data_IF_617860388915
#
_entry.id   IF_617860388915
#
_cell.length_a   1.000
_cell.length_b   1.000
_cell.length_c   1.000
_cell.angle_alpha   90.00
_cell.angle_beta   90.00
_cell.angle_gamma   90.00
#
_symmetry.space_group_name_H-M   'P 1'
#
loop_
_entity.id
_entity.type
_entity.pdbx_description
1 polymer ?
#
# COMPACT_ATOMS: atom_id res chain seq x y z
N UNK A 1 9.83 9.24 14.45
CA UNK A 1 8.56 9.79 15.17
C UNK A 1 7.93 10.36 13.95
N UNK A 2 6.78 9.80 13.91
CA UNK A 2 5.86 9.71 12.30
C UNK A 2 4.61 10.85 12.99
N UNK A 3 4.99 11.62 11.87
CA UNK A 3 3.64 12.91 12.51
C UNK A 3 2.77 12.76 11.86
N UNK A 4 1.81 12.75 12.52
CA UNK A 4 0.06 12.91 11.72
C UNK A 4 -0.19 11.62 11.27
N UNK A 5 -0.89 11.79 10.06
CA UNK A 5 -1.82 10.68 9.03
C UNK A 5 -0.44 10.15 8.23
N UNK A 6 0.47 10.43 8.01
CA UNK A 6 1.74 10.06 7.32
C UNK A 6 1.69 8.70 8.39
N UNK A 7 1.45 8.46 9.55
CA UNK A 7 1.60 7.42 10.65
C UNK A 7 1.25 6.20 9.71
N UNK A 8 -0.20 6.60 8.72
CA UNK A 8 -1.09 4.94 8.43
C UNK A 8 -0.60 4.17 8.28
N UNK A 9 0.09 4.29 6.85
CA UNK A 9 0.88 3.02 6.55
C UNK A 9 2.05 2.49 7.63
N UNK A 10 2.43 2.59 8.75
CA UNK A 10 3.32 2.26 9.27
C UNK A 10 2.57 1.55 10.30
N UNK A 11 1.45 2.14 10.87
CA UNK A 11 0.83 1.58 11.72
C UNK A 11 -0.21 0.09 11.41
N UNK A 12 -0.40 0.24 9.81
CA UNK A 12 -0.75 -0.82 9.50
C UNK A 12 -0.11 -2.30 9.34
N UNK A 13 1.02 -1.33 8.97
CA UNK A 13 1.99 -2.65 8.67
C UNK A 13 2.36 -3.33 9.88
N UNK A 14 2.92 -2.23 10.75
CA UNK A 14 2.78 -3.00 12.58
C UNK A 14 1.73 -4.08 12.65
N UNK A 15 0.70 -3.41 12.74
CA UNK A 15 -0.45 -4.18 13.08
C UNK A 15 -0.59 -5.68 12.56
N UNK A 16 0.04 -5.98 11.29
CA UNK A 16 -0.18 -7.10 10.22
C UNK A 16 0.88 -7.68 10.67
N UNK A 17 2.33 -7.09 11.08
CA UNK A 17 3.20 -7.92 11.24
C UNK A 17 3.09 -8.88 13.16
N UNK A 18 2.40 -7.81 14.21
CA UNK A 18 1.62 -8.24 15.04
C UNK A 18 0.64 -9.69 14.88
N UNK A 19 -0.01 -9.32 13.89
CA UNK A 19 -0.81 -10.40 13.96
C UNK A 19 -0.54 -11.81 13.10
N UNK A 20 0.52 -11.48 12.25
CA UNK A 20 1.05 -12.90 11.43
C UNK A 20 -0.06 -13.67 10.39
N UNK A 21 0.33 -14.95 10.19
CA UNK A 21 -0.83 -15.51 9.42
C UNK A 21 -0.90 -15.03 8.15
N UNK A 22 0.20 -15.00 7.50
CA UNK A 22 0.91 -15.01 6.28
C UNK A 22 1.97 -15.64 5.75
N UNK A 23 2.16 -16.34 4.57
CA UNK A 23 3.43 -17.32 4.43
C UNK A 23 4.60 -16.41 4.11
N UNK A 24 5.84 -17.76 4.62
CA UNK A 24 6.76 -16.71 3.96
C UNK A 24 7.49 -15.83 3.16
N UNK A 25 6.58 -16.43 1.93
CA UNK A 25 6.85 -15.95 0.94
C UNK A 25 6.57 -13.79 1.15
N UNK A 26 5.83 -13.84 2.06
CA UNK A 26 5.47 -12.25 2.04
C UNK A 26 6.17 -11.62 3.34
N UNK A 27 6.42 -10.45 2.75
CA UNK A 27 7.62 -9.27 3.57
C UNK A 27 6.82 -8.19 3.50
N UNK A 28 6.42 -8.21 4.60
CA UNK A 28 6.40 -6.84 5.21
C UNK A 28 6.91 -5.66 5.53
N UNK A 29 6.56 -4.55 5.36
CA UNK A 29 8.17 -3.59 5.58
C UNK A 29 7.63 -1.86 5.97
N UNK A 30 8.13 -1.48 6.62
CA UNK A 30 7.89 0.00 7.09
C UNK A 30 8.91 0.70 5.50
N UNK A 31 7.89 1.42 5.22
CA UNK A 31 9.07 1.63 3.54
C UNK A 31 9.66 3.30 3.78
N UNK A 32 8.88 3.94 4.90
CA UNK A 32 9.23 5.66 4.95
C UNK A 32 9.40 6.30 4.19
N UNK A 33 10.51 6.89 4.20
CA UNK A 33 10.70 8.03 2.81
C UNK A 33 12.07 7.03 2.07
N UNK A 34 12.30 6.00 2.30
CA UNK A 34 13.38 4.97 1.27
C UNK A 34 12.39 4.16 0.47
N UNK A 35 10.93 4.61 0.34
CA UNK A 35 9.92 3.71 -0.36
C UNK A 35 10.60 3.57 -1.98
N UNK A 36 10.89 4.86 -2.63
CA UNK A 36 11.34 5.07 -3.45
C UNK A 36 12.66 4.56 -4.47
N UNK A 37 13.54 4.19 -3.49
CA UNK A 37 14.76 3.40 -3.75
C UNK A 37 14.17 1.43 -3.60
N UNK A 38 13.59 1.60 -2.68
CA UNK A 38 12.96 0.18 -2.95
C UNK A 38 12.24 -0.50 -4.21
N UNK A 39 11.41 0.31 -4.76
CA UNK A 39 10.61 0.82 -5.63
C UNK A 39 11.41 0.41 -6.86
N UNK A 40 12.84 1.56 -7.11
CA UNK A 40 13.57 1.45 -8.22
C UNK A 40 14.52 0.13 -7.79
N UNK A 41 14.91 -0.15 -6.87
CA UNK A 41 15.92 -1.91 -6.67
C UNK A 41 14.67 -2.47 -7.49
N UNK A 42 13.32 -2.68 -7.25
CA UNK A 42 12.31 -3.82 -7.83
C UNK A 42 11.96 -3.75 -9.49
N UNK A 43 12.42 -2.48 -9.67
CA UNK A 43 12.30 -2.24 -11.29
C UNK A 43 13.42 -2.81 -12.21
N UNK A 44 14.44 -2.85 -11.12
CA UNK A 44 15.29 -3.08 -12.07
C UNK A 44 16.13 -4.44 -11.38
N UNK A 45 15.54 -4.79 -10.51
CA UNK A 45 15.79 -6.72 -10.82
C UNK A 45 15.41 -7.55 -11.74
N UNK A 46 15.93 -8.91 -11.48
CA UNK A 46 15.57 -10.06 -12.19
C UNK A 46 14.63 -10.84 -11.48
N UNK A 47 14.67 -10.71 -10.39
CA UNK A 47 13.67 -11.28 -9.66
C UNK A 47 12.74 -10.07 -8.76
N UNK A 48 11.34 -10.26 -8.96
CA UNK A 48 10.58 -9.52 -8.81
C UNK A 48 9.41 -10.18 -8.22
N UNK A 49 8.78 -9.68 -6.87
CA UNK A 49 7.48 -10.07 -6.57
C UNK A 49 5.99 -9.79 -6.97
N UNK A 50 5.27 -10.91 -7.37
CA UNK A 50 3.99 -10.96 -8.41
C UNK A 50 3.37 -10.01 -7.68
N UNK A 51 3.23 -10.08 -6.80
CA UNK A 51 2.08 -8.75 -5.77
C UNK A 51 2.91 -7.84 -4.93
N UNK A 52 2.41 -6.42 -5.10
CA UNK A 52 2.67 -5.74 -4.27
C UNK A 52 1.79 -4.93 -3.38
N UNK A 53 1.75 -5.18 -2.21
CA UNK A 53 0.83 -4.38 -1.65
C UNK A 53 0.62 -2.67 -0.94
N UNK A 54 0.38 -1.71 -1.27
CA UNK A 54 0.80 -0.14 -0.86
C UNK A 54 -0.45 -0.10 0.18
N UNK A 55 -0.01 0.71 0.84
CA UNK A 55 -0.99 0.77 2.29
C UNK A 55 -0.32 2.37 2.64
N UNK A 56 -1.25 3.42 2.16
CA UNK A 56 -0.83 5.02 2.46
C UNK A 56 -2.17 6.08 3.23
N UNK A 57 -2.24 6.93 3.70
CA UNK A 57 -2.99 7.99 3.86
C UNK A 57 -3.16 8.89 2.14
N UNK A 58 -4.85 8.68 1.62
CA UNK A 58 -4.79 9.85 0.54
C UNK A 58 -5.87 10.69 0.64
N UNK A 59 -5.64 11.58 -0.14
CA UNK A 59 -6.49 12.67 -0.13
C UNK A 59 -6.72 12.89 -1.35
N UNK A 60 -8.64 12.01 -1.51
CA UNK A 60 -9.30 11.83 -2.84
C UNK A 60 -10.34 12.53 -2.88
N UNK A 61 -11.27 13.07 -4.05
CA UNK A 61 -12.23 14.14 -3.57
C UNK A 61 -13.49 12.89 -3.48
N UNK A 62 -14.17 13.72 -3.00
CA UNK A 62 -15.47 13.16 -2.78
C UNK A 62 -15.55 11.63 -1.41
N UNK A 63 -14.57 11.97 -0.74
CA UNK A 63 -14.38 10.73 0.29
C UNK A 63 -14.74 10.94 1.52
N UNK A 64 -15.02 10.59 2.47
CA UNK A 64 -14.98 10.94 3.87
C UNK A 64 -13.69 10.59 4.59
N UNK A 65 -13.13 11.67 5.66
CA UNK A 65 -11.85 11.49 6.63
C UNK A 65 -12.13 9.58 7.27
N UNK A 66 -11.30 8.82 7.40
CA UNK A 66 -10.82 7.27 7.90
C UNK A 66 -11.95 6.54 7.23
N UNK A 67 -12.59 6.74 5.87
CA UNK A 67 -12.95 6.04 4.71
C UNK A 67 -11.54 5.37 4.39
N UNK A 68 -11.63 3.74 4.62
CA UNK A 68 -10.48 3.33 3.99
C UNK A 68 -11.48 2.22 2.35
N UNK A 69 -10.08 2.12 1.45
CA UNK A 69 -10.83 2.21 0.16
C UNK A 69 -9.33 1.52 -0.76
N UNK A 70 -10.02 0.87 -1.67
CA UNK A 70 -8.74 0.21 -2.78
C UNK A 70 -8.89 1.72 -3.73
N UNK A 71 -8.04 1.42 -4.59
CA UNK A 71 -7.60 2.69 -5.70
C UNK A 71 -7.04 1.94 -6.50
N UNK A 72 -7.22 2.02 -8.00
CA UNK A 72 -6.85 1.30 -9.04
C UNK A 72 -5.31 2.42 -9.11
N UNK A 73 -4.11 1.68 -9.81
CA UNK A 73 -2.94 2.21 -10.29
C UNK A 73 -3.31 3.29 -11.20
N UNK A 74 -4.56 3.23 -12.02
CA UNK A 74 -4.32 4.08 -13.18
C UNK A 74 -5.18 5.26 -12.42
N UNK A 75 -5.94 5.56 -11.18
CA UNK A 75 -6.77 6.25 -10.66
C UNK A 75 -5.38 6.77 -9.94
N UNK A 76 -4.65 6.64 -9.56
CA UNK A 76 -3.68 7.10 -8.55
C UNK A 76 -3.60 8.58 -8.79
N UNK A 77 -3.39 10.15 -8.05
CA UNK A 77 -3.12 10.96 -8.23
C UNK A 77 -1.75 11.08 -8.97
N UNK A 78 -1.89 11.99 -10.47
CA UNK A 78 -0.60 11.93 -10.67
C UNK A 78 0.36 13.22 -9.98
N UNK A 79 1.39 12.86 -9.90
CA UNK A 79 2.75 13.79 -9.04
C UNK A 79 2.52 15.10 -9.76
N UNK A 80 2.10 15.65 -9.69
CA UNK A 80 2.01 17.77 -10.23
C UNK A 80 3.25 18.01 -9.52
N UNK A 81 4.31 18.36 -10.07
CA UNK A 81 5.69 18.79 -9.41
C UNK A 81 5.41 19.95 -8.81
N UNK A 82 4.71 21.17 -8.76
CA UNK A 82 4.16 21.95 -8.08
C UNK A 82 3.36 21.89 -6.84
N UNK A 83 2.82 20.93 -6.70
CA UNK A 83 1.70 20.61 -5.38
C UNK A 83 2.22 19.83 -3.93
N UNK A 84 2.65 20.67 -3.33
CA UNK A 84 3.57 20.17 -1.64
C UNK A 84 2.29 19.85 -0.98
N UNK A 85 1.46 18.82 -1.63
CA UNK A 85 0.87 18.54 -0.83
C UNK A 85 1.56 16.98 -0.10
N UNK A 86 1.26 16.95 1.27
CA UNK A 86 2.41 16.10 1.91
C UNK A 86 1.44 14.43 1.51
N UNK A 87 -0.36 14.32 0.77
CA UNK A 87 -0.36 12.90 1.13
C UNK A 87 -0.40 12.80 -0.61
N UNK A 88 0.32 13.32 -1.17
CA UNK A 88 0.37 13.05 -2.90
C UNK A 88 1.60 11.27 -2.74
N UNK A 89 1.44 10.10 -3.31
CA UNK A 89 2.24 9.15 -3.41
C UNK A 89 3.16 9.66 -4.46
N UNK A 90 4.47 10.01 -3.77
CA UNK A 90 6.01 10.50 -4.73
C UNK A 90 6.04 9.32 -5.82
N UNK A 91 5.63 8.03 -5.52
CA UNK A 91 6.07 6.91 -6.39
C UNK A 91 5.33 6.63 -7.51
N UNK A 92 4.22 7.50 -7.48
CA UNK A 92 2.62 6.63 -8.52
C UNK A 92 3.25 6.01 -10.18
N UNK A 93 4.78 6.69 -10.50
CA UNK A 93 5.20 6.47 -11.65
C UNK A 93 6.13 5.17 -11.65
N UNK A 94 6.77 4.51 -10.62
CA UNK A 94 7.39 3.51 -10.32
C UNK A 94 6.56 2.50 -10.07
N UNK A 95 5.60 2.78 -10.02
CA UNK A 95 4.27 1.71 -9.56
C UNK A 95 3.59 1.44 -10.03
N UNK A 96 3.15 2.23 -11.28
CA UNK A 96 2.23 2.04 -12.75
C UNK A 96 3.52 1.85 -13.82
N UNK A 97 4.91 1.72 -13.66
CA UNK A 97 5.73 0.98 -14.22
C UNK A 97 5.76 -0.29 -14.27
N UNK A 98 5.83 -0.50 -12.10
CA UNK A 98 5.86 -2.42 -12.00
C UNK A 98 4.92 -2.79 -12.80
N UNK A 99 3.25 -2.45 -12.60
CA UNK A 99 2.48 -2.85 -12.98
C UNK A 99 2.50 -3.05 -14.70
N UNK A 100 2.51 -1.93 -15.17
CA UNK A 100 2.55 -2.07 -16.64
C UNK A 100 3.46 -2.40 -17.25
N UNK A 101 4.88 -3.11 -17.08
CA UNK A 101 6.03 -3.03 -17.77
C UNK A 101 6.68 -4.88 -17.19
N UNK A 102 6.17 -4.19 -15.32
CA UNK A 102 7.78 -5.71 -15.29
C UNK A 102 6.52 -6.48 -15.02
N UNK A 103 5.35 -6.51 -15.02
CA UNK A 103 3.90 -7.74 -14.93
C UNK A 103 3.98 -7.64 -13.21
N UNK A 104 4.16 -6.91 -12.71
CA UNK A 104 3.92 -6.65 -10.81
C UNK A 104 2.48 -6.19 -10.50
N UNK A 105 1.98 -7.35 -10.28
CA UNK A 105 0.02 -6.62 -9.60
C UNK A 105 0.64 -5.92 -8.88
N UNK A 106 0.40 -4.44 -8.95
CA UNK A 106 -0.21 -3.36 -7.78
C UNK A 106 -1.80 -3.36 -7.34
N UNK A 107 -1.76 -3.34 -6.08
CA UNK A 107 -2.61 -2.76 -5.07
C UNK A 107 -2.59 -2.00 -4.37
N UNK A 108 -3.05 -1.34 -4.27
CA UNK A 108 -2.56 0.44 -3.28
C UNK A 108 -4.42 -0.35 -2.55
N UNK A 109 -4.40 0.48 -1.14
CA UNK A 109 -4.84 0.20 -0.22
C UNK A 109 -4.65 1.74 1.02
N UNK A 110 -5.74 2.61 0.33
CA UNK A 110 -5.75 3.82 1.27
C UNK A 110 -7.06 4.29 2.24
N UNK A 111 -6.57 4.80 3.12
CA UNK A 111 -7.35 5.75 4.42
C UNK A 111 -6.97 7.32 3.71
N UNK A 112 -8.57 7.43 3.60
CA UNK A 112 -9.17 8.96 3.11
C UNK A 112 -8.38 10.22 4.18
N UNK A 113 -7.37 10.94 4.28
CA UNK A 113 -6.84 12.16 5.14
C UNK A 113 -7.62 12.90 5.10
N UNK A 114 -7.84 13.91 6.17
CA UNK A 114 -8.56 14.48 6.30
C UNK A 114 -8.04 16.45 5.88
N UNK A 115 -7.07 16.30 5.46
CA UNK A 115 -6.00 17.24 5.11
C UNK A 115 -5.08 17.37 5.88
N UNK A 116 -4.05 18.32 5.42
CA UNK A 116 -3.19 19.18 6.63
C UNK A 116 -3.93 19.58 7.93
N UNK A 117 -3.82 19.07 8.82
CA UNK A 117 -3.62 19.81 10.60
C UNK A 117 -2.92 21.38 10.69
N UNK A 118 -3.71 22.29 11.20
CA UNK A 118 -3.16 22.81 11.13
C UNK A 118 -1.89 23.31 12.28
N UNK A 119 -1.96 21.95 13.16
CA UNK A 119 -0.59 21.58 14.08
C UNK A 119 -0.57 20.54 13.82
N UNK A 120 0.89 20.35 13.59
CA UNK A 120 1.64 19.02 13.82
C UNK A 120 1.52 17.75 15.11
N UNK A 121 0.46 17.25 15.28
CA UNK A 121 0.42 16.16 16.45
C UNK A 121 1.54 15.22 16.14
N UNK A 122 1.91 14.42 16.80
CA UNK A 122 2.52 12.85 17.24
C UNK A 122 1.34 12.41 17.53
N UNK A 123 1.47 10.86 16.14
CA UNK A 123 -0.01 10.40 16.05
C UNK A 123 -1.11 10.31 14.81
N UNK A 124 -1.49 9.02 14.54
CA UNK A 124 -2.55 9.03 13.72
C UNK A 124 -4.12 10.27 14.79
N UNK A 125 -4.26 10.85 13.58
CA UNK A 125 -5.86 11.16 13.79
C UNK A 125 -6.91 10.19 14.33
N UNK A 126 -7.78 10.29 15.27
CA UNK A 126 -8.40 9.49 15.62
C UNK A 126 -9.37 8.75 14.56
N UNK A 127 -9.65 9.18 13.33
CA UNK A 127 -10.12 8.65 12.11
C UNK A 127 -9.43 7.53 11.76
N UNK A 128 -8.22 7.90 11.43
CA UNK A 128 -7.06 7.11 10.56
C UNK A 128 -6.93 5.73 11.84
N UNK A 129 -6.65 6.14 13.16
CA UNK A 129 -6.51 5.23 14.31
C UNK A 129 -7.48 4.48 14.36
N UNK A 130 -8.82 4.39 14.23
CA UNK A 130 -9.56 3.59 13.63
C UNK A 130 -10.02 2.83 12.38
N UNK A 131 -9.80 3.32 11.20
CA UNK A 131 -9.14 2.90 10.01
C UNK A 131 -8.44 1.77 10.07
N UNK A 132 -7.13 1.53 10.54
CA UNK A 132 -6.36 0.82 10.86
C UNK A 132 -7.04 -0.82 10.65
N UNK A 133 -7.51 -1.22 11.72
CA UNK A 133 -8.08 -2.85 11.39
C UNK A 133 -8.91 -3.35 10.45
N UNK A 134 -9.74 -1.79 10.08
CA UNK A 134 -9.66 -2.49 8.35
C UNK A 134 -9.34 -2.33 7.27
N UNK A 135 -8.06 -1.31 6.96
CA UNK A 135 -7.24 -1.61 5.79
C UNK A 135 -6.16 -2.90 6.03
N UNK A 136 -6.14 -3.65 7.50
CA UNK A 136 -5.34 -4.49 7.57
C UNK A 136 -6.36 -5.82 7.07
N UNK A 137 -7.25 -5.68 7.59
CA UNK A 137 -8.48 -6.91 7.17
C UNK A 137 -8.43 -6.90 5.36
N UNK A 138 -8.38 -5.82 4.73
CA UNK A 138 -8.63 -5.56 3.22
C UNK A 138 -6.96 -6.10 2.46
N UNK A 139 -5.84 -5.40 3.18
CA UNK A 139 -4.46 -6.35 3.01
C UNK A 139 -4.62 -7.79 3.26
N UNK A 140 -5.07 -8.68 4.10
CA UNK A 140 -4.70 -9.89 4.93
C UNK A 140 -5.91 -10.70 3.60
N UNK A 141 -7.24 -10.24 3.26
CA UNK A 141 -7.90 -10.65 2.24
C UNK A 141 -6.69 -10.76 0.53
N UNK A 142 -6.44 -9.23 0.40
CA UNK A 142 -5.64 -9.67 -0.75
C UNK A 142 -4.26 -10.52 -0.72
N UNK A 143 -3.68 -10.99 0.42
CA UNK A 143 -2.97 -11.88 0.73
C UNK A 143 -3.72 -13.14 0.28
N UNK A 144 -4.50 -13.73 0.65
CA UNK A 144 -4.98 -14.80 0.90
C UNK A 144 -5.50 -15.35 -0.33
N UNK A 145 -6.04 -14.44 -1.54
CA UNK A 145 -6.45 -14.36 -2.82
C UNK A 145 -5.00 -15.06 -3.85
N UNK A 146 -3.95 -14.06 -3.24
CA UNK A 146 -2.40 -14.88 -4.01
C UNK A 146 -2.19 -15.66 -3.77
N UNK A 147 -2.60 -16.16 -2.59
CA UNK A 147 -1.95 -17.43 -2.01
C UNK A 147 -2.99 -18.78 -2.65
N UNK A 148 -4.00 -18.45 -2.91
CA UNK A 148 -4.73 -19.33 -3.62
C UNK A 148 -5.15 -19.39 -4.96
N UNK A 149 -4.44 -18.33 -5.78
CA UNK A 149 -3.90 -18.53 -7.42
C UNK A 149 -2.56 -19.66 -7.45
N UNK A 150 -1.94 -18.99 -6.69
CA UNK A 150 -0.71 -19.86 -6.95
C UNK A 150 -1.15 -21.55 -6.36
N UNK A 151 -1.97 -21.68 -5.39
CA UNK A 151 -2.25 -23.43 -5.54
C UNK A 151 -3.01 -23.77 -6.71
N UNK A 152 -3.87 -23.34 -7.13
CA UNK A 152 -4.59 -23.37 -8.07
C UNK A 152 -3.62 -23.48 -9.69
N UNK A 153 -2.83 -22.97 -9.86
CA UNK A 153 -1.60 -23.17 -11.02
C UNK A 153 -0.62 -24.28 -10.67
N UNK A 154 -0.39 -24.33 -9.65
CA UNK A 154 0.43 -25.65 -9.12
C UNK A 154 -0.21 -27.06 -8.47
N UNK A 155 -1.86 -26.85 -8.90
CA UNK A 155 -2.38 -28.35 -9.07
C UNK A 155 -2.71 -28.74 -10.20
N UNK A 156 -2.71 -27.78 -11.73
CA UNK A 156 -3.26 -27.89 -13.02
C UNK A 156 -1.85 -29.00 -13.76
N UNK A 157 -0.85 -28.84 -13.18
CA UNK A 157 0.81 -29.38 -14.15
C UNK A 157 0.92 -31.44 -13.99
N UNK A 158 -0.27 -32.11 -13.34
CA UNK A 158 -0.26 -33.35 -13.04
C UNK A 158 -1.65 -34.38 -13.59
N UNK A 159 -1.62 -33.99 -14.89
CA UNK A 159 -1.90 -35.15 -15.71
C UNK A 159 -1.74 -34.94 -17.21
N UNK A 160 -0.69 -35.83 -17.73
CA UNK A 160 -0.54 -35.97 -19.32
C UNK A 160 0.60 -37.41 -19.02
#
# INVERSE_FOLDING_TARGET
MLFGDDGFGPAVAEQIIRRGGFSDDVAVLDAGTGVREILFDIVLSETRPEKIIVVDGLSVAGRSPGEVFMISIDDLPENKRDDFSLHQMPTSNLLKELNSMCGVKVVVVAAQVEGIPPEVAPGLSGMLAGAVPRACGMVMGELAESESSVRADAGGAGHA
#
